data_IF_060741427845
#
_entry.id   IF_060741427845
#
_cell.length_a   1.000
_cell.length_b   1.000
_cell.length_c   1.000
_cell.angle_alpha   90.00
_cell.angle_beta   90.00
_cell.angle_gamma   90.00
#
_symmetry.space_group_name_H-M   'P 1'
#
loop_
_entity.id
_entity.type
_entity.pdbx_description
1 polymer ?
#
# COMPACT_ATOMS: atom_id res chain seq x y z
N UNK A 1 -13.69 2.40 3.38
CA UNK A 1 -14.41 2.30 3.96
C UNK A 1 -15.78 1.71 3.28
N UNK A 2 -16.31 2.13 2.76
CA UNK A 2 -17.43 2.27 2.63
C UNK A 2 -18.09 1.25 1.32
N UNK A 3 -16.85 1.37 0.58
CA UNK A 3 -16.86 0.04 -0.06
C UNK A 3 -17.00 -1.29 0.27
N UNK A 4 -15.96 -1.60 1.51
CA UNK A 4 -15.93 -2.70 2.13
C UNK A 4 -16.89 -3.30 3.04
N UNK A 5 -17.77 -1.90 3.48
CA UNK A 5 -19.17 -1.57 4.30
C UNK A 5 -20.38 -2.61 3.53
N UNK A 6 -20.19 -2.27 2.09
CA UNK A 6 -21.00 -2.53 1.08
C UNK A 6 -20.60 -3.68 0.57
N UNK A 7 -19.33 -4.51 0.35
CA UNK A 7 -19.24 -5.67 0.11
C UNK A 7 -19.50 -6.71 1.34
N UNK A 8 -19.59 -5.76 2.51
CA UNK A 8 -19.44 -7.03 3.81
C UNK A 8 -21.25 -7.22 3.88
N UNK A 9 -22.40 -6.30 3.44
CA UNK A 9 -23.52 -6.14 3.28
C UNK A 9 -24.09 -7.40 2.43
N UNK A 10 -22.91 -7.49 0.69
CA UNK A 10 -23.61 -8.33 -0.20
C UNK A 10 -23.50 -9.29 -0.25
N UNK A 11 -22.05 -9.35 0.50
CA UNK A 11 -21.77 -11.13 -0.19
C UNK A 11 -21.21 -11.42 1.63
N UNK A 12 -21.16 -10.96 2.51
CA UNK A 12 -21.72 -11.19 4.08
C UNK A 12 -20.11 -11.26 4.66
N UNK A 13 -18.91 -10.57 3.74
CA UNK A 13 -17.48 -10.78 3.91
C UNK A 13 -17.14 -9.61 4.25
N UNK A 14 -16.75 -9.67 6.18
CA UNK A 14 -16.78 -8.19 6.83
C UNK A 14 -15.24 -7.76 6.47
N UNK A 15 -15.53 -6.34 6.72
CA UNK A 15 -14.02 -5.78 6.45
C UNK A 15 -12.83 -6.10 7.44
N UNK A 16 -12.80 -6.28 8.26
CA UNK A 16 -12.19 -6.64 8.96
C UNK A 16 -12.46 -8.16 9.45
N UNK A 17 -11.26 -9.19 9.17
CA UNK A 17 -11.55 -10.55 9.30
C UNK A 17 -10.19 -11.32 9.68
N UNK A 18 -10.24 -12.62 10.41
CA UNK A 18 -9.08 -13.28 10.71
C UNK A 18 -8.01 -13.97 9.21
N UNK A 19 -7.17 -14.06 9.65
CA UNK A 19 -6.68 -14.74 8.17
C UNK A 19 -6.54 -15.97 7.76
N UNK A 20 -7.11 -16.65 8.72
CA UNK A 20 -7.72 -18.30 8.20
C UNK A 20 -9.37 -18.12 7.48
N UNK A 21 -9.58 -17.08 7.47
CA UNK A 21 -10.79 -16.81 6.43
C UNK A 21 -10.67 -16.69 4.93
N UNK A 22 -9.66 -16.35 4.85
CA UNK A 22 -8.75 -16.21 2.74
C UNK A 22 -8.24 -17.29 3.13
N UNK A 23 -7.51 -17.86 4.24
CA UNK A 23 -5.88 -18.65 4.18
C UNK A 23 -6.85 -20.41 4.90
N UNK A 24 -7.73 -20.40 4.86
CA UNK A 24 -8.31 -21.38 5.71
C UNK A 24 -7.71 -22.86 5.81
N UNK A 25 -6.73 -23.51 4.82
CA UNK A 25 -5.89 -24.63 4.72
C UNK A 25 -4.46 -24.02 5.34
N UNK A 26 -4.08 -22.80 5.31
CA UNK A 26 -2.81 -22.79 6.26
C UNK A 26 -2.81 -22.74 7.59
N UNK A 27 -1.86 -23.38 8.43
CA UNK A 27 -1.44 -23.82 9.72
C UNK A 27 -1.46 -22.77 10.28
N UNK A 28 -0.13 -21.70 9.78
CA UNK A 28 0.30 -20.35 10.18
C UNK A 28 -0.88 -19.62 10.61
N UNK A 29 -1.73 -19.59 9.39
CA UNK A 29 -2.99 -18.25 9.66
C UNK A 29 -3.90 -18.91 10.75
N UNK A 30 -3.70 -19.57 11.35
CA UNK A 30 -4.33 -19.61 12.88
C UNK A 30 -3.61 -19.65 13.96
N UNK A 31 -2.26 -19.59 13.76
CA UNK A 31 -0.91 -19.37 14.81
C UNK A 31 -1.59 -18.22 15.07
N UNK A 32 -1.32 -17.18 14.75
CA UNK A 32 -1.23 -16.03 14.98
C UNK A 32 -2.30 -15.13 15.11
N UNK A 33 -3.18 -15.00 16.16
CA UNK A 33 -4.65 -14.97 16.60
C UNK A 33 -4.37 -13.15 16.91
N UNK A 34 -3.26 -12.52 16.81
CA UNK A 34 -3.33 -11.29 17.06
C UNK A 34 -3.21 -10.28 15.64
N UNK A 35 -3.13 -11.22 14.46
CA UNK A 35 -3.01 -10.35 13.10
C UNK A 35 -4.36 -10.55 12.69
N UNK A 36 -5.02 -9.50 11.37
CA UNK A 36 -6.01 -10.09 11.06
C UNK A 36 -6.00 -8.98 9.65
N UNK A 37 -6.84 -9.48 8.98
CA UNK A 37 -6.74 -8.65 7.10
C UNK A 37 -8.42 -7.25 7.66
N UNK A 38 -7.60 -5.95 7.12
CA UNK A 38 -8.73 -4.98 6.85
C UNK A 38 -8.87 -4.88 5.62
N UNK A 39 -9.70 -5.08 4.92
CA UNK A 39 -9.71 -4.79 3.66
C UNK A 39 -8.74 -6.05 2.95
N UNK A 40 -8.07 -5.41 2.15
CA UNK A 40 -6.37 -6.19 1.25
C UNK A 40 -4.98 -5.97 2.29
N UNK A 41 -5.82 -5.37 3.52
CA UNK A 41 -4.12 -5.03 4.31
C UNK A 41 -4.10 -6.25 5.64
N UNK A 42 -3.25 -6.91 5.82
CA UNK A 42 -2.61 -7.19 7.01
C UNK A 42 -2.33 -6.38 7.98
N UNK A 43 -3.21 -6.52 9.01
CA UNK A 43 -2.74 -5.57 10.01
C UNK A 43 -2.07 -6.23 11.51
N UNK A 44 -0.99 -5.87 11.79
CA UNK A 44 0.02 -6.76 13.17
C UNK A 44 -0.40 -5.63 13.78
N UNK A 45 -1.27 -5.85 15.00
CA UNK A 45 -1.18 -4.92 16.48
C UNK A 45 -0.33 -5.22 17.29
N UNK A 46 0.30 -4.52 17.73
CA UNK A 46 1.52 -4.87 18.45
C UNK A 46 0.96 -4.55 20.29
N UNK A 47 0.84 -5.61 20.78
CA UNK A 47 0.25 -6.44 22.05
C UNK A 47 1.03 -6.75 22.85
N UNK A 48 2.54 -6.43 23.15
CA UNK A 48 3.18 -6.54 24.11
C UNK A 48 3.89 -5.16 24.03
N UNK A 49 4.76 -5.52 25.77
CA UNK A 49 5.43 -4.06 26.10
C UNK A 49 6.99 -3.50 25.03
N UNK A 50 7.01 -2.62 25.06
CA UNK A 50 8.48 -2.53 24.10
C UNK A 50 9.75 -3.04 25.41
N UNK A 51 10.65 -3.64 24.98
CA UNK A 51 11.86 -3.79 25.54
C UNK A 51 12.22 -2.47 26.28
N UNK A 52 12.32 -2.30 27.11
CA UNK A 52 13.70 -1.16 27.88
C UNK A 52 14.83 -1.22 27.68
N UNK A 53 15.51 -1.60 26.84
CA UNK A 53 16.67 -1.26 26.08
C UNK A 53 16.97 -0.83 24.73
N UNK A 54 16.07 -1.26 23.73
CA UNK A 54 15.47 -1.08 22.56
C UNK A 54 15.09 0.08 22.50
N UNK A 55 13.77 0.07 23.17
CA UNK A 55 12.50 0.74 22.99
C UNK A 55 11.48 0.33 22.28
N UNK A 56 11.74 -1.01 21.63
CA UNK A 56 11.31 -1.65 20.40
C UNK A 56 9.86 -2.88 21.07
N UNK A 57 9.01 -2.52 20.94
CA UNK A 57 8.43 -3.84 21.05
C UNK A 57 8.37 -4.81 19.80
N UNK A 58 8.34 -5.78 20.07
CA UNK A 58 8.43 -6.80 18.81
C UNK A 58 6.86 -7.86 18.87
N UNK A 59 6.57 -8.14 17.73
CA UNK A 59 5.31 -8.67 17.21
C UNK A 59 5.74 -9.67 16.08
N UNK A 60 5.37 -11.09 16.16
CA UNK A 60 5.00 -12.13 15.20
C UNK A 60 3.87 -11.79 14.40
N UNK A 61 4.38 -11.85 13.07
CA UNK A 61 3.35 -11.95 11.71
C UNK A 61 3.71 -13.10 11.18
N UNK A 62 2.59 -13.70 10.98
CA UNK A 62 2.56 -14.68 9.47
C UNK A 62 2.07 -14.28 8.39
N UNK A 63 2.93 -14.30 7.13
CA UNK A 63 2.92 -13.92 5.90
C UNK A 63 2.50 -15.11 4.80
N UNK A 64 1.40 -14.81 4.59
CA UNK A 64 0.61 -15.99 3.17
C UNK A 64 1.13 -15.57 2.22
N UNK A 65 1.48 -16.36 1.24
CA UNK A 65 2.56 -16.55 0.05
C UNK A 65 2.23 -15.34 -0.57
N UNK A 66 3.58 -14.80 -1.12
CA UNK A 66 3.52 -13.64 -2.29
C UNK A 66 4.61 -12.36 -1.30
N UNK A 67 4.59 -11.58 -2.06
CA UNK A 67 5.25 -10.28 -2.34
C UNK A 67 4.43 -9.35 -1.10
N UNK A 68 5.08 -9.06 -0.03
CA UNK A 68 4.50 -8.06 0.84
C UNK A 68 5.00 -6.66 1.00
N UNK A 69 4.34 -5.71 1.32
CA UNK A 69 4.64 -4.29 1.74
C UNK A 69 4.70 -3.75 2.94
N UNK A 70 5.51 -3.40 3.71
CA UNK A 70 4.89 -2.76 4.95
C UNK A 70 5.08 -1.74 4.36
N UNK A 71 3.59 -0.77 4.63
CA UNK A 71 3.26 0.72 4.48
C UNK A 71 3.69 1.58 5.01
N UNK A 72 4.04 1.76 6.23
CA UNK A 72 4.80 2.84 7.03
C UNK A 72 6.24 2.83 6.42
N UNK A 73 6.85 1.52 6.31
CA UNK A 73 8.16 1.61 5.70
C UNK A 73 8.73 1.48 4.75
N UNK A 74 7.73 1.32 3.36
CA UNK A 74 8.06 0.45 2.59
C UNK A 74 9.06 -0.85 2.40
N UNK A 75 9.13 -1.62 2.95
CA UNK A 75 9.96 -2.75 3.00
C UNK A 75 8.97 -4.11 2.53
N UNK A 76 9.72 -4.54 1.59
CA UNK A 76 9.43 -5.72 1.06
C UNK A 76 9.83 -6.73 1.61
N UNK A 77 8.73 -7.65 2.28
CA UNK A 77 8.80 -8.65 2.20
C UNK A 77 8.51 -10.38 1.56
N UNK A 78 9.16 -11.52 1.55
CA UNK A 78 9.29 -12.07 0.54
C UNK A 78 8.33 -13.31 1.24
N UNK A 79 7.47 -14.07 1.48
CA UNK A 79 6.76 -15.50 1.73
C UNK A 79 6.54 -16.65 0.61
N UNK A 80 7.41 -17.88 1.01
CA UNK A 80 7.68 -18.74 0.07
C UNK A 80 6.11 -19.25 0.05
N UNK A 81 6.49 -20.05 -1.56
CA UNK A 81 5.07 -20.31 -1.91
C UNK A 81 4.22 -21.79 -1.61
N UNK A 82 4.73 -22.28 0.30
CA UNK A 82 4.28 -23.83 0.59
C UNK A 82 3.55 -23.66 1.57
N UNK A 83 4.57 -22.35 2.82
CA UNK A 83 3.49 -22.37 3.77
C UNK A 83 3.24 -20.77 4.45
N UNK A 84 3.32 -20.22 3.83
CA UNK A 84 3.98 -18.50 3.95
C UNK A 84 4.96 -18.22 4.71
N UNK A 85 5.15 -17.20 5.69
CA UNK A 85 6.59 -17.07 6.40
C UNK A 85 6.10 -16.13 7.57
N UNK A 86 6.42 -16.88 8.17
CA UNK A 86 6.72 -16.32 9.97
C UNK A 86 7.61 -15.06 10.25
N UNK A 87 7.49 -14.08 10.44
CA UNK A 87 8.44 -12.98 10.70
C UNK A 87 7.98 -11.98 12.36
N UNK A 88 9.21 -11.93 12.88
CA UNK A 88 9.28 -10.76 13.94
C UNK A 88 9.82 -9.80 13.35
N UNK A 89 8.64 -8.94 13.50
CA UNK A 89 8.24 -7.48 13.21
C UNK A 89 8.36 -6.37 14.83
N UNK A 90 9.60 -5.43 14.63
CA UNK A 90 10.19 -4.18 15.76
C UNK A 90 9.47 -3.19 15.01
N UNK A 91 8.89 -2.38 15.74
CA UNK A 91 8.40 -1.63 15.86
C UNK A 91 8.54 -0.37 17.12
N UNK A 92 8.26 1.28 17.75
CA UNK A 92 8.25 1.35 18.85
C UNK A 92 6.93 1.75 19.12
N UNK A 93 6.24 2.41 19.89
CA UNK A 93 4.88 2.42 20.23
C UNK A 93 3.99 3.43 19.60
N UNK A 94 4.49 4.36 18.71
CA UNK A 94 3.60 4.99 17.65
C UNK A 94 3.63 4.29 16.15
N UNK A 95 4.08 3.04 15.89
CA UNK A 95 3.90 2.20 14.56
C UNK A 95 3.16 1.00 14.79
N UNK A 96 2.28 0.88 14.20
CA UNK A 96 2.16 -0.77 14.10
C UNK A 96 2.79 -1.01 12.42
N UNK A 97 3.08 -2.60 11.96
CA UNK A 97 2.91 -3.51 10.83
C UNK A 97 1.03 -3.10 10.23
N UNK A 98 1.44 -2.99 9.19
CA UNK A 98 0.40 -2.50 7.82
C UNK A 98 1.15 -3.08 6.93
N UNK A 99 0.85 -4.42 6.40
CA UNK A 99 1.29 -4.52 4.97
C UNK A 99 0.22 -5.33 4.28
N UNK A 100 0.52 -4.86 2.59
CA UNK A 100 -0.40 -4.62 1.13
C UNK A 100 0.30 -6.11 0.78
N UNK A 101 -0.02 -6.67 -0.18
CA UNK A 101 0.24 -7.45 -1.16
C UNK A 101 1.02 -6.37 -2.38
N UNK A 102 1.77 -7.00 -3.29
CA UNK A 102 2.08 -6.76 -4.16
C UNK A 102 0.84 -6.88 -5.08
N UNK A 103 0.56 -5.31 -5.72
CA UNK A 103 -0.71 -5.29 -6.90
C UNK A 103 -1.58 -5.10 -6.03
N UNK A 104 -1.56 -4.96 -4.75
CA UNK A 104 -2.35 -3.99 -4.13
C UNK A 104 -3.06 -2.82 -4.39
N UNK A 105 -4.00 -2.29 -4.92
CA UNK A 105 -4.57 -0.95 -4.98
C UNK A 105 -5.64 -0.46 -3.86
N UNK A 106 -4.97 0.74 -3.14
CA UNK A 106 -5.82 1.46 -2.22
C UNK A 106 -5.96 2.62 -2.26
N UNK A 107 -7.57 2.72 -2.33
CA UNK A 107 -8.37 4.03 -2.94
C UNK A 107 -8.98 4.79 -1.78
N UNK A 108 -8.40 6.20 -1.80
CA UNK A 108 -9.10 6.71 -0.87
C UNK A 108 -9.26 7.96 -0.96
N UNK A 109 -9.85 9.20 -0.42
CA UNK A 109 -9.99 10.41 -0.72
C UNK A 109 -8.69 11.00 -0.05
N UNK A 110 -8.36 12.26 -0.84
CA UNK A 110 -7.10 12.97 -0.47
C UNK A 110 -7.45 13.11 0.92
N UNK A 111 -8.30 14.23 0.79
CA UNK A 111 -8.87 14.97 2.14
C UNK A 111 -9.86 14.31 3.24
N UNK A 112 -9.33 14.49 4.21
CA UNK A 112 -10.65 13.33 5.31
C UNK A 112 -11.88 14.43 5.73
N UNK A 113 -11.86 15.82 5.46
CA UNK A 113 -12.57 16.74 5.40
C UNK A 113 -13.53 16.53 4.17
N UNK A 114 -13.22 16.16 2.87
CA UNK A 114 -14.53 15.70 1.70
C UNK A 114 -14.66 14.64 2.11
N UNK A 115 -14.09 13.81 3.03
CA UNK A 115 -15.03 12.20 3.30
C UNK A 115 -16.42 12.42 4.32
N UNK A 116 -16.65 13.37 4.61
CA UNK A 116 -17.48 13.72 5.62
C UNK A 116 -19.24 13.39 5.45
N UNK A 117 -19.31 13.27 3.94
CA UNK A 117 -20.55 13.33 3.74
C UNK A 117 -21.18 13.23 2.32
N UNK A 118 -19.83 13.52 1.04
CA UNK A 118 -20.69 13.70 -0.05
C UNK A 118 -19.31 12.95 -0.57
N UNK A 119 -19.22 12.18 -1.80
CA UNK A 119 -18.34 11.63 -2.54
C UNK A 119 -16.91 12.38 -2.73
N UNK A 120 -16.30 11.81 -2.72
CA UNK A 120 -14.77 13.00 -2.75
C UNK A 120 -14.80 13.49 -4.02
N UNK A 121 -13.94 14.63 -4.20
CA UNK A 121 -13.75 15.07 -5.49
C UNK A 121 -12.17 14.92 -6.17
N UNK A 122 -11.44 14.53 -4.86
CA UNK A 122 -9.92 14.26 -4.60
C UNK A 122 -9.59 12.92 -4.28
N UNK A 123 -9.15 11.90 -5.19
CA UNK A 123 -8.76 10.30 -5.04
C UNK A 123 -7.42 10.29 -4.79
N UNK A 124 -6.70 9.68 -3.81
CA UNK A 124 -5.68 8.98 -3.87
C UNK A 124 -5.71 7.27 -3.87
N UNK A 125 -4.86 7.40 -5.33
CA UNK A 125 -4.40 5.89 -5.33
C UNK A 125 -3.34 5.19 -4.74
N UNK A 126 -2.94 4.50 -3.94
CA UNK A 126 -2.11 3.76 -3.83
C UNK A 126 -1.60 2.83 -4.58
N UNK A 127 -0.54 2.57 -5.16
CA UNK A 127 -0.01 1.08 -5.51
C UNK A 127 1.12 0.97 -4.82
N UNK A 128 0.70 -0.32 -4.94
CA UNK A 128 1.81 -1.41 -4.69
C UNK A 128 2.19 -2.13 -5.56
N UNK A 129 3.91 -2.35 -5.87
CA UNK A 129 4.03 -2.51 -6.82
C UNK A 129 4.20 -3.99 -6.84
N UNK A 130 5.22 -4.52 -8.23
CA UNK A 130 5.44 -5.94 -8.11
C UNK A 130 4.53 -7.14 -8.60
N UNK A 131 3.11 -7.03 -8.99
CA UNK A 131 2.52 -6.89 -9.70
C UNK A 131 1.44 -6.74 -10.16
N UNK A 132 0.23 -7.60 -11.33
CA UNK A 132 -0.85 -7.01 -11.13
C UNK A 132 -1.99 -6.71 -10.30
N UNK A 133 -3.03 -6.17 -10.46
CA UNK A 133 -4.23 -5.50 -9.26
C UNK A 133 -4.98 -5.46 -10.05
N UNK A 134 -6.25 -5.36 -8.97
CA UNK A 134 -7.92 -4.52 -9.31
C UNK A 134 -8.44 -3.94 -7.63
N UNK A 135 -8.89 -3.11 -7.91
CA UNK A 135 -9.90 -2.30 -6.90
C UNK A 135 -11.15 -1.82 -7.45
N UNK A 136 -12.28 -2.38 -7.30
CA UNK A 136 -13.39 -1.69 -7.39
C UNK A 136 -14.14 -0.62 -6.64
N UNK A 137 -13.59 0.76 -6.49
CA UNK A 137 -14.67 1.51 -5.53
C UNK A 137 -16.13 1.88 -5.87
N UNK A 138 -16.64 1.33 -5.10
CA UNK A 138 -18.57 1.85 -4.98
C UNK A 138 -18.52 2.85 -4.40
N UNK A 139 -19.57 3.45 -5.35
CA UNK A 139 -20.11 4.70 -4.37
C UNK A 139 -21.71 4.67 -4.96
N UNK A 140 -22.46 6.13 -3.71
CA UNK A 140 -23.88 5.86 -4.03
C UNK A 140 -24.08 7.49 -3.70
N UNK A 141 -25.61 7.71 -3.74
CA UNK A 141 -25.94 9.27 -3.36
C UNK A 141 -26.31 9.09 -2.28
N UNK A 142 -25.63 8.42 -1.51
CA UNK A 142 -25.92 8.63 -0.08
C UNK A 142 -27.03 8.51 0.83
N UNK A 143 -27.96 7.66 -0.30
CA UNK A 143 -29.85 7.65 0.23
C UNK A 143 -29.11 5.99 1.61
N UNK A 144 -30.38 5.91 2.13
CA UNK A 144 -30.22 4.62 3.10
C UNK A 144 -29.96 3.60 2.66
N UNK A 145 -30.76 3.33 1.45
CA UNK A 145 -31.36 2.48 1.12
C UNK A 145 -31.02 2.34 -1.03
N UNK A 146 -29.79 2.36 -0.96
CA UNK A 146 -29.51 2.94 -2.50
C UNK A 146 -30.32 2.15 -3.23
N UNK A 147 -30.82 2.11 -4.20
CA UNK A 147 -31.17 1.26 -5.19
C UNK A 147 -29.94 1.10 -6.69
N UNK A 148 -30.42 0.06 -7.58
CA UNK A 148 -29.06 -0.30 -8.07
C UNK A 148 -28.66 1.00 -9.28
N UNK A 149 -29.61 1.89 -9.55
CA UNK A 149 -29.66 3.32 -10.09
C UNK A 149 -29.05 4.22 -9.46
N UNK A 150 -28.41 4.08 -8.23
CA UNK A 150 -27.91 5.17 -7.40
C UNK A 150 -26.37 4.12 -6.98
N UNK A 151 -25.45 3.56 -7.59
CA UNK A 151 -24.45 3.03 -7.41
C UNK A 151 -23.80 3.37 -8.48
N UNK A 152 -22.62 3.68 -8.24
CA UNK A 152 -21.46 3.81 -9.42
C UNK A 152 -20.20 3.53 -9.24
N UNK A 153 -19.45 2.61 -9.78
CA UNK A 153 -18.48 1.52 -9.59
C UNK A 153 -17.19 2.24 -10.51
N UNK A 154 -16.10 2.53 -10.00
CA UNK A 154 -14.79 3.18 -10.59
C UNK A 154 -13.97 1.84 -10.71
N UNK A 155 -13.39 1.29 -11.47
CA UNK A 155 -12.68 0.17 -11.79
C UNK A 155 -11.05 0.86 -11.93
N UNK A 156 -10.00 0.01 -10.78
CA UNK A 156 -8.96 0.29 -10.61
C UNK A 156 -8.20 -0.56 -11.28
N UNK A 157 -7.46 -0.88 -12.41
CA UNK A 157 -6.66 -2.20 -12.99
C UNK A 157 -5.54 -1.72 -13.22
N UNK A 158 -4.73 -2.68 -12.58
CA UNK A 158 -2.91 -2.52 -12.68
C UNK A 158 -2.45 -3.44 -13.12
N UNK A 159 -2.04 -2.88 -14.26
CA UNK A 159 -0.50 -4.53 -14.96
C UNK A 159 0.68 -3.58 -14.69
N UNK A 160 1.44 -4.33 -14.14
CA UNK A 160 3.15 -4.22 -13.84
C UNK A 160 3.80 -5.53 -14.05
N UNK A 161 5.16 -4.70 -15.11
CA UNK A 161 5.89 -5.12 -15.63
C UNK A 161 7.43 -5.01 -15.21
N UNK A 162 8.02 -5.98 -14.26
CA UNK A 162 9.23 -4.96 -13.86
C UNK A 162 10.22 -5.68 -14.54
N UNK A 163 10.18 -6.39 -15.39
CA UNK A 163 11.62 -6.66 -16.73
C UNK A 163 11.54 -5.52 -17.56
N UNK A 164 10.43 -5.06 -17.91
CA UNK A 164 10.36 -4.08 -19.29
C UNK A 164 10.62 -2.76 -18.43
N UNK A 165 10.54 -2.82 -17.03
CA UNK A 165 10.72 -1.46 -16.37
C UNK A 165 9.51 -0.73 -16.60
N UNK A 166 7.93 -0.89 -16.77
CA UNK A 166 6.58 -0.42 -17.33
C UNK A 166 5.40 -0.45 -16.22
N UNK A 167 4.26 -0.04 -15.90
CA UNK A 167 3.32 -0.24 -15.50
C UNK A 167 1.96 0.40 -16.45
N UNK A 168 0.98 0.06 -16.18
CA UNK A 168 -0.25 0.62 -16.84
C UNK A 168 -1.34 0.49 -15.52
N UNK A 169 -2.00 2.12 -15.37
CA UNK A 169 -3.10 1.57 -14.73
C UNK A 169 -4.26 2.47 -15.50
N UNK A 170 -5.24 1.48 -15.63
CA UNK A 170 -7.00 1.60 -16.07
C UNK A 170 -7.65 2.01 -15.03
N UNK A 171 -8.03 3.52 -15.37
CA UNK A 171 -9.48 3.68 -14.85
C UNK A 171 -10.64 4.07 -15.47
N UNK A 172 -11.47 3.30 -15.50
CA UNK A 172 -13.24 3.19 -15.73
C UNK A 172 -14.32 2.91 -15.21
N UNK A 173 -14.98 4.05 -14.92
CA UNK A 173 -16.66 4.34 -14.33
C UNK A 173 -17.02 3.98 -14.84
N UNK A 174 -18.44 3.27 -14.54
CA UNK A 174 -19.44 2.49 -14.82
C UNK A 174 -21.30 2.97 -13.64
N UNK A 175 -22.09 3.45 -14.47
CA UNK A 175 -23.13 3.40 -13.17
C UNK A 175 -23.82 4.98 -14.09
N UNK A 176 -24.64 5.60 -12.83
CA UNK A 176 -25.21 6.39 -13.06
C UNK A 176 -25.19 7.77 -13.23
N UNK A 177 -25.30 8.81 -14.15
CA UNK A 177 -24.26 9.95 -14.12
C UNK A 177 -24.97 11.34 -13.10
N UNK A 178 -23.90 12.07 -12.12
CA UNK A 178 -24.57 12.62 -11.61
C UNK A 178 -24.64 11.82 -9.53
N UNK A 179 -24.35 10.90 -9.51
CA UNK A 179 -24.02 10.32 -8.17
C UNK A 179 -22.61 10.93 -7.90
N UNK A 180 -21.93 10.60 -8.15
CA UNK A 180 -20.10 11.08 -8.34
C UNK A 180 -19.79 12.24 -8.71
N UNK A 181 -19.36 13.22 -8.77
CA UNK A 181 -18.45 14.36 -9.32
C UNK A 181 -17.78 13.53 -10.47
N UNK A 182 -18.29 14.87 -11.58
CA UNK A 182 -17.79 14.31 -13.00
C UNK A 182 -16.62 14.28 -13.18
N UNK A 183 -15.96 15.59 -12.69
CA UNK A 183 -14.09 15.73 -12.61
C UNK A 183 -14.19 15.17 -11.23
N UNK A 184 -12.71 14.71 -11.37
CA UNK A 184 -12.10 14.17 -10.14
C UNK A 184 -10.43 14.36 -9.96
N UNK A 185 -10.00 15.51 -9.26
CA UNK A 185 -8.35 15.16 -9.03
C UNK A 185 -7.88 13.70 -8.26
N UNK A 186 -7.27 13.23 -9.55
CA UNK A 186 -6.24 12.32 -9.29
C UNK A 186 -4.69 12.27 -8.44
N UNK A 187 -4.46 11.62 -7.48
CA UNK A 187 -3.04 11.88 -7.48
C UNK A 187 -2.63 9.78 -7.26
N UNK A 188 -1.94 9.58 -7.66
CA UNK A 188 -1.11 8.19 -7.79
C UNK A 188 0.18 8.20 -7.22
N UNK A 189 -0.13 7.39 -6.15
CA UNK A 189 0.93 7.09 -5.19
C UNK A 189 1.55 5.53 -5.44
N UNK A 190 2.76 5.70 -5.66
CA UNK A 190 3.63 4.59 -5.95
C UNK A 190 4.68 4.35 -4.55
N UNK A 191 4.68 3.04 -3.84
CA UNK A 191 5.10 2.53 -2.80
C UNK A 191 6.24 2.09 -3.50
N UNK A 192 7.92 2.80 -2.56
CA UNK A 192 8.54 2.00 -2.92
C UNK A 192 9.28 1.57 -4.24
N UNK A 193 8.57 2.71 -4.94
CA UNK A 193 8.81 2.42 -7.09
C UNK A 193 9.05 3.68 -7.24
N UNK A 194 9.96 3.93 -8.51
CA UNK A 194 10.26 5.16 -9.23
C UNK A 194 11.27 4.50 -10.12
N UNK A 195 12.13 5.86 -10.46
CA UNK A 195 13.18 5.45 -11.19
C UNK A 195 13.63 7.10 -12.02
N UNK A 196 14.88 7.42 -11.71
CA UNK A 196 15.63 8.78 -12.25
C UNK A 196 14.85 8.67 -14.19
N UNK A 197 14.48 7.84 -14.43
CA UNK A 197 13.79 8.11 -16.31
C UNK A 197 12.72 7.41 -16.38
N UNK A 198 12.13 8.05 -14.90
CA UNK A 198 10.36 7.38 -15.41
C UNK A 198 9.65 8.45 -16.27
N UNK A 199 9.22 8.10 -16.91
CA UNK A 199 8.19 8.88 -17.61
C UNK A 199 6.50 8.45 -17.40
N UNK A 200 5.77 9.36 -17.23
CA UNK A 200 4.43 9.37 -17.14
C UNK A 200 3.56 9.90 -18.29
N UNK A 201 2.73 9.52 -18.49
CA UNK A 201 1.40 9.41 -19.63
C UNK A 201 0.02 9.30 -19.79
N UNK A 202 -0.90 10.08 -19.64
CA UNK A 202 -2.65 9.76 -19.15
C UNK A 202 -3.06 9.82 -20.53
N UNK A 203 -3.32 8.77 -21.00
CA UNK A 203 -4.44 9.33 -22.06
C UNK A 203 -5.70 8.57 -21.47
N UNK A 204 -6.79 10.03 -21.45
CA UNK A 204 -7.89 9.89 -21.20
C UNK A 204 -8.54 11.24 -21.18
N UNK A 205 -9.75 11.61 -20.77
CA UNK A 205 -10.38 12.83 -21.14
C UNK A 205 -10.28 13.93 -19.57
N UNK A 206 -9.55 15.15 -19.63
CA UNK A 206 -9.18 16.05 -18.90
C UNK A 206 -10.16 17.02 -18.66
N UNK A 207 -10.06 18.07 -17.99
CA UNK A 207 -10.86 19.65 -18.04
C UNK A 207 -9.84 20.64 -19.23
N UNK A 208 -8.71 20.53 -19.59
CA UNK A 208 -8.17 21.61 -20.56
C UNK A 208 -8.56 21.01 -21.82
N UNK A 209 -9.27 20.37 -22.02
CA UNK A 209 -9.98 20.13 -24.00
C UNK A 209 -8.87 19.12 -24.08
N UNK A 210 -9.09 18.11 -25.26
CA UNK A 210 -8.61 17.04 -25.88
C UNK A 210 -6.81 17.41 -26.00
N UNK A 211 -6.33 17.97 -25.19
CA UNK A 211 -4.59 18.40 -24.90
C UNK A 211 -4.22 17.00 -24.11
N UNK A 212 -3.65 16.29 -24.38
CA UNK A 212 -2.98 15.08 -23.50
C UNK A 212 -2.14 16.09 -21.99
N UNK A 213 -2.51 16.18 -21.35
CA UNK A 213 -2.16 16.47 -19.88
C UNK A 213 -1.27 15.48 -19.17
N UNK A 214 -0.06 16.22 -19.36
CA UNK A 214 1.10 15.91 -19.20
C UNK A 214 0.95 15.11 -17.29
N UNK A 215 1.13 14.17 -17.05
CA UNK A 215 1.02 13.93 -15.40
C UNK A 215 2.29 15.05 -14.87
N UNK A 216 2.29 15.07 -13.53
CA UNK A 216 3.37 15.88 -13.13
C UNK A 216 3.59 14.88 -11.75
N UNK A 217 5.14 14.45 -12.01
CA UNK A 217 5.69 13.05 -11.11
C UNK A 217 6.96 14.04 -9.90
N UNK A 218 6.52 13.59 -8.68
CA UNK A 218 7.07 14.60 -7.74
C UNK A 218 7.74 12.90 -7.15
N UNK A 219 9.23 13.24 -6.19
CA UNK A 219 9.48 12.26 -5.50
C UNK A 219 8.51 12.79 -4.04
N UNK A 220 8.16 11.38 -3.40
CA UNK A 220 7.43 11.52 -2.19
C UNK A 220 9.03 10.75 -1.15
N UNK A 221 8.93 11.88 0.01
CA UNK A 221 9.96 11.08 1.22
C UNK A 221 8.93 10.69 2.15
N UNK A 222 9.15 9.24 2.83
CA UNK A 222 8.32 8.84 3.45
C UNK A 222 8.14 9.57 4.82
N UNK A 223 6.56 9.55 4.93
CA UNK A 223 6.10 9.92 5.96
C UNK A 223 5.86 9.19 7.10
N UNK A 224 6.65 9.80 7.99
CA UNK A 224 7.59 8.99 9.63
C UNK A 224 6.10 8.37 10.21
N UNK A 225 4.74 8.28 9.82
CA UNK A 225 3.66 7.43 10.43
C UNK A 225 2.91 6.44 9.75
N UNK A 226 2.84 7.31 8.13
CA UNK A 226 1.87 5.75 7.50
C UNK A 226 2.27 5.76 5.92
N UNK A 227 3.17 6.51 5.46
CA UNK A 227 3.52 5.91 4.26
C UNK A 227 4.96 5.64 4.05
N UNK A 228 5.63 4.74 3.46
CA UNK A 228 7.30 4.60 3.22
C UNK A 228 7.00 5.21 1.98
N UNK A 229 8.75 6.10 1.92
CA UNK A 229 8.89 6.84 0.02
C UNK A 229 8.71 6.00 -1.09
N UNK A 230 8.35 6.82 -2.19
CA UNK A 230 8.29 6.64 -3.03
C UNK A 230 7.72 7.38 -3.94
N UNK A 231 7.13 7.97 -5.18
CA UNK A 231 6.78 8.44 -6.12
C UNK A 231 5.31 9.20 -6.16
N UNK A 232 4.45 9.95 -6.30
CA UNK A 232 3.46 10.42 -6.35
C UNK A 232 3.63 11.54 -7.77
N UNK A 233 1.95 10.95 -8.76
CA UNK A 233 2.02 11.12 -10.13
C UNK A 233 0.60 12.02 -10.33
N UNK A 234 0.50 13.35 -10.10
CA UNK A 234 -0.57 13.88 -9.99
C UNK A 234 -1.21 13.79 -11.47
N UNK A 235 -2.39 13.24 -11.91
CA UNK A 235 -3.07 13.54 -13.13
C UNK A 235 -3.69 14.61 -13.48
N UNK A 236 -3.90 15.46 -12.27
CA UNK A 236 -4.78 17.02 -12.18
C UNK A 236 -6.12 15.95 -12.52
N UNK A 237 -7.41 17.30 -12.81
CA UNK A 237 -8.49 16.57 -12.97
C UNK A 237 -9.01 16.09 -14.36
N UNK A 238 -9.33 14.52 -14.13
CA UNK A 238 -9.82 13.71 -15.01
C UNK A 238 -11.26 13.74 -14.67
N UNK A 239 -11.90 12.78 -15.62
CA UNK A 239 -13.13 12.22 -16.19
C UNK A 239 -13.21 10.93 -15.82
N UNK A 240 -13.52 10.38 -14.69
CA UNK A 240 -13.69 8.79 -15.18
C UNK A 240 -14.26 8.39 -15.90
N UNK A 241 -15.73 8.53 -15.78
CA UNK A 241 -16.60 8.58 -17.01
C UNK A 241 -16.36 7.71 -18.32
N UNK A 242 -15.48 8.74 -18.64
CA UNK A 242 -14.76 8.37 -20.03
C UNK A 242 -13.33 7.69 -20.24
N UNK A 243 -12.99 7.21 -19.06
CA UNK A 243 -11.80 6.18 -18.88
C UNK A 243 -10.93 6.67 -19.35
N UNK A 244 -10.13 6.07 -18.84
CA UNK A 244 -8.10 6.37 -19.14
C UNK A 244 -7.01 5.37 -19.13
N UNK A 245 -5.75 5.81 -19.06
CA UNK A 245 -5.09 4.84 -19.04
C UNK A 245 -3.68 5.66 -18.47
N UNK A 246 -3.42 5.97 -17.28
CA UNK A 246 -1.85 6.01 -17.47
C UNK A 246 -0.59 5.01 -17.27
N UNK A 247 0.16 5.53 -18.27
CA UNK A 247 0.96 4.48 -18.68
C UNK A 247 2.48 5.18 -17.93
N UNK A 248 3.02 4.20 -17.49
CA UNK A 248 4.69 4.49 -16.75
C UNK A 248 5.89 3.80 -17.52
N UNK A 249 6.60 4.46 -17.75
CA UNK A 249 7.64 3.67 -18.59
C UNK A 249 9.03 4.53 -17.77
N UNK A 250 10.28 3.28 -17.41
CA UNK A 250 11.15 3.18 -16.22
C UNK A 250 11.21 3.40 -14.99
N UNK A 251 10.30 2.95 -14.48
CA UNK A 251 9.40 2.33 -13.23
C UNK A 251 9.68 1.11 -12.55
N UNK A 252 10.47 0.97 -11.73
CA UNK A 252 10.89 0.09 -10.98
C UNK A 252 10.75 0.06 -9.50
N UNK A 253 10.20 -1.23 -9.20
CA UNK A 253 10.71 -0.80 -7.57
C UNK A 253 11.80 -1.21 -6.80
N UNK A 254 11.54 0.21 -5.92
CA UNK A 254 12.78 0.39 -5.09
C UNK A 254 12.86 0.47 -3.52
N UNK A 255 12.31 -0.51 -2.87
CA UNK A 255 12.41 -0.92 -1.52
C UNK A 255 13.78 -0.34 -0.69
N UNK A 256 13.32 0.38 0.21
CA UNK A 256 14.27 0.74 0.95
C UNK A 256 15.30 -0.47 1.34
N UNK A 257 16.86 -0.11 1.71
CA UNK A 257 17.69 -1.31 1.65
C UNK A 257 17.36 -1.89 3.17
N UNK A 258 17.77 -3.12 3.38
CA UNK A 258 18.01 -3.83 4.45
C UNK A 258 18.79 -3.19 5.19
N UNK A 259 19.67 -1.92 5.29
CA UNK A 259 20.63 -1.13 6.30
C UNK A 259 20.19 -0.21 6.79
N UNK A 260 18.49 0.47 6.64
CA UNK A 260 17.80 1.29 6.89
C UNK A 260 17.17 0.22 8.17
N UNK A 261 16.37 -0.66 7.83
CA UNK A 261 16.19 -1.46 8.69
C UNK A 261 16.94 -1.27 10.31
N UNK A 262 18.13 -1.89 10.07
CA UNK A 262 19.00 -2.34 10.95
C UNK A 262 19.36 -0.68 11.61
N UNK A 263 19.42 0.45 10.57
CA UNK A 263 19.48 1.54 11.46
C UNK A 263 18.07 2.08 12.44
N UNK A 264 17.11 1.46 11.89
CA UNK A 264 15.80 2.23 12.83
C UNK A 264 16.03 1.51 13.87
N UNK A 265 16.50 0.36 14.06
CA UNK A 265 16.46 -0.89 15.05
C UNK A 265 17.47 -0.07 16.32
N UNK A 266 18.76 0.10 15.53
CA UNK A 266 19.80 0.70 16.14
C UNK A 266 19.78 1.88 17.24
N UNK A 267 18.86 2.90 16.32
CA UNK A 267 18.51 4.31 16.76
C UNK A 267 18.11 4.64 18.00
N UNK A 268 17.13 4.13 18.22
CA UNK A 268 16.35 4.01 19.44
C UNK A 268 16.87 3.45 20.64
N UNK A 269 18.06 2.35 20.57
CA UNK A 269 18.51 1.15 21.69
C UNK A 269 19.05 1.90 22.52
N UNK A 270 19.49 1.94 23.63
CA UNK A 270 19.67 2.24 24.66
C UNK A 270 21.36 1.68 25.51
N UNK A 271 21.93 1.64 24.11
CA UNK A 271 23.17 0.82 24.37
C UNK A 271 24.72 2.14 24.30
N UNK A 272 25.72 1.59 24.38
CA UNK A 272 27.22 2.17 24.46
C UNK A 272 26.79 2.79 22.72
N UNK A 273 27.29 4.10 22.50
CA UNK A 273 27.59 4.54 20.99
C UNK A 273 28.22 3.47 20.32
N UNK A 274 29.62 3.36 21.00
CA UNK A 274 30.34 2.41 20.17
C UNK A 274 30.01 1.02 20.16
N UNK A 275 29.34 0.25 20.54
CA UNK A 275 28.17 -1.05 20.11
C UNK A 275 27.62 -0.42 18.97
N UNK A 276 26.71 0.09 18.87
CA UNK A 276 25.22 0.94 17.67
C UNK A 276 26.71 1.59 16.55
N UNK A 277 28.04 1.82 16.92
CA UNK A 277 28.40 2.05 15.56
C UNK A 277 29.15 1.22 14.69
N UNK A 278 29.83 -0.29 15.93
CA UNK A 278 30.42 -1.64 15.38
C UNK A 278 29.21 -2.58 14.95
N UNK A 279 28.25 -1.91 15.31
CA UNK A 279 27.09 -2.92 14.58
C UNK A 279 26.83 -2.55 13.67
N UNK A 280 26.46 -0.88 13.16
CA UNK A 280 26.38 0.01 11.82
C UNK A 280 27.45 -0.68 11.03
N UNK A 281 28.87 -0.93 11.34
CA UNK A 281 29.85 -0.90 10.42
C UNK A 281 29.86 -2.13 9.89
N UNK A 282 29.57 -3.47 10.71
CA UNK A 282 28.92 -4.68 9.76
C UNK A 282 27.83 -4.75 8.78
N UNK A 283 27.04 -4.04 9.23
CA UNK A 283 25.42 -3.84 8.17
C UNK A 283 26.36 -3.48 6.89
N UNK A 284 26.85 -2.35 6.95
CA UNK A 284 27.31 -1.30 5.78
C UNK A 284 28.21 -1.97 5.35
N UNK A 285 29.13 -2.91 5.65
CA UNK A 285 29.91 -3.57 4.82
C UNK A 285 29.08 -4.65 4.04
N UNK A 286 27.83 -4.63 4.49
CA UNK A 286 27.52 -5.66 3.16
C UNK A 286 27.47 -7.65 3.86
N UNK A 287 27.66 -7.37 4.91
CA UNK A 287 28.32 -8.80 5.25
C UNK A 287 26.98 -9.65 6.06
N UNK A 288 26.53 -10.72 5.63
CA UNK A 288 25.53 -11.54 6.04
C UNK A 288 25.78 -12.09 7.14
N UNK A 289 24.42 -12.43 7.60
CA UNK A 289 24.24 -12.60 9.46
C UNK A 289 25.31 -14.05 9.34
N UNK A 290 25.41 -14.76 8.87
CA UNK A 290 26.22 -15.97 8.60
C UNK A 290 27.77 -15.94 8.99
N UNK A 291 28.38 -14.77 8.73
CA UNK A 291 29.68 -14.55 8.75
C UNK A 291 30.19 -13.77 9.74
N UNK A 292 29.01 -13.50 10.51
CA UNK A 292 29.75 -12.59 11.93
C UNK A 292 29.38 -13.67 13.14
N UNK A 293 29.23 -14.42 12.80
CA UNK A 293 28.79 -16.14 13.84
C UNK A 293 30.43 -16.73 13.86
N UNK A 294 31.02 -16.55 12.83
CA UNK A 294 32.35 -17.68 12.71
C UNK A 294 33.08 -16.98 12.71
N UNK A 295 33.50 -16.05 14.08
CA UNK A 295 34.88 -15.77 14.72
C UNK A 295 35.51 -16.07 15.78
#
# INVERSE_FOLDING_TARGET
LYTWARRAHAEGVGPVRPVYHDEPWALGAYANRTEFLFGDLLVVPIVHKADPVSALAQERAWLPRGTWFDLPTGRRYEAPADDGRTLVLCRPLDRIPVLARAGSLLVSAADIDEAAGDNPRRLSVLVVPGADGEFVLEEDDGSPEPGPGAVVRTRFSLAWDEQDATARLTIVQEGPNGVVPAEREVTVRLLSAGGDELHASWSGSGTAGDAEQEPVVAHREADAFTLGAGTDIALGAIRPADGGELVLTGVRTSPPPPADEVFSILEPVQIAYEAKDAAWKVVASGARGGELLGG
#
